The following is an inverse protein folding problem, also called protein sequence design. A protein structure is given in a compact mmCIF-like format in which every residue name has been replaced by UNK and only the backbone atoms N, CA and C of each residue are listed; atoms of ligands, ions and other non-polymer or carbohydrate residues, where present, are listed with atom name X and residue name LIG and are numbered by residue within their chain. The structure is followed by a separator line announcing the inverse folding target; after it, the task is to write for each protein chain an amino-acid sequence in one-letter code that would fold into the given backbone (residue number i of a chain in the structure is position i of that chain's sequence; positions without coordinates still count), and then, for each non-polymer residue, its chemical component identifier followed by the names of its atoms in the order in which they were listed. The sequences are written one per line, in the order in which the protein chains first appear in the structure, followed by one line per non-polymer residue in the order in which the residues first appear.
data_IF_487056256775
#
_entry.id   IF_487056256775
#
_cell.length_a   1.000
_cell.length_b   1.000
_cell.length_c   1.000
_cell.angle_alpha   90.00
_cell.angle_beta   90.00
_cell.angle_gamma   90.00
#
_symmetry.space_group_name_H-M   'P 1'
#
loop_
_entity.id
_entity.type
_entity.pdbx_description
1 polymer ?
#
# COMPACT_ATOMS: atom_id res chain seq x y z
N UNK A 1 22.86 15.37 13.23
CA UNK A 1 22.28 16.56 14.00
C UNK A 1 21.13 15.90 15.34
N UNK A 2 22.24 15.65 16.29
CA UNK A 2 21.50 14.93 17.60
C UNK A 2 20.53 16.06 18.09
N UNK A 3 19.36 15.89 18.34
CA UNK A 3 18.10 16.50 18.98
C UNK A 3 18.42 16.38 20.86
N UNK A 4 18.65 17.26 21.30
CA UNK A 4 18.70 17.66 22.74
C UNK A 4 17.98 16.89 23.53
N UNK A 5 18.13 16.02 24.60
CA UNK A 5 17.22 15.20 25.78
C UNK A 5 16.02 15.90 26.25
N UNK A 6 15.98 17.19 26.09
CA UNK A 6 14.25 17.87 26.41
C UNK A 6 13.69 18.27 25.81
N UNK A 7 13.63 17.73 24.49
CA UNK A 7 12.54 17.73 23.36
C UNK A 7 11.37 16.36 23.59
N UNK A 8 10.49 15.54 24.55
CA UNK A 8 10.03 14.64 24.04
C UNK A 8 9.73 14.52 22.18
N UNK A 9 10.10 12.99 22.26
CA UNK A 9 10.36 12.67 20.80
C UNK A 9 8.77 13.30 20.09
N UNK A 10 9.08 13.17 19.10
CA UNK A 10 7.69 13.79 18.27
C UNK A 10 6.71 12.35 18.19
N UNK A 11 5.09 12.57 18.52
CA UNK A 11 4.44 11.21 18.67
C UNK A 11 4.45 10.82 17.01
N UNK A 12 4.59 9.43 16.96
CA UNK A 12 4.50 8.69 16.11
C UNK A 12 3.71 7.93 16.22
N UNK A 13 2.82 7.53 15.41
CA UNK A 13 1.48 6.32 15.07
C UNK A 13 2.50 5.32 15.02
N UNK A 14 4.17 5.04 14.87
CA UNK A 14 4.39 3.95 14.75
C UNK A 14 5.29 3.03 16.08
N UNK A 15 4.95 4.08 17.21
CA UNK A 15 5.93 3.57 18.27
C UNK A 15 7.18 4.61 18.61
N UNK A 16 8.25 4.49 19.24
CA UNK A 16 8.97 5.23 19.40
C UNK A 16 10.04 5.28 18.28
N UNK A 17 10.42 6.23 17.94
CA UNK A 17 11.55 6.30 16.90
C UNK A 17 12.67 6.21 17.19
N UNK A 18 13.57 5.44 16.25
CA UNK A 18 14.93 5.20 16.70
C UNK A 18 15.89 6.43 15.79
N UNK A 19 14.55 6.57 14.58
CA UNK A 19 15.45 7.77 13.89
C UNK A 19 14.63 9.04 13.87
N UNK A 20 14.83 10.44 14.28
CA UNK A 20 13.97 11.24 13.90
C UNK A 20 15.16 11.78 13.00
N UNK A 21 14.92 12.35 11.67
CA UNK A 21 15.46 13.53 11.03
C UNK A 21 14.38 14.91 10.39
N UNK A 22 15.29 15.50 11.18
CA UNK A 22 14.62 16.86 10.07
C UNK A 22 14.76 17.20 8.65
N UNK A 23 13.54 17.56 7.97
CA UNK A 23 13.90 17.29 6.21
C UNK A 23 13.67 19.16 6.25
N UNK A 24 12.54 20.13 7.24
CA UNK A 24 12.32 21.15 7.35
C UNK A 24 11.41 21.56 8.26
N UNK A 25 11.62 22.78 8.88
CA UNK A 25 10.31 23.17 9.79
C UNK A 25 8.83 22.36 9.68
N UNK A 26 8.60 21.49 10.50
CA UNK A 26 7.21 20.72 10.17
C UNK A 26 7.42 19.81 9.07
N UNK A 27 8.47 19.34 8.88
CA UNK A 27 8.83 18.32 8.10
C UNK A 27 9.83 17.26 8.43
N UNK A 28 9.30 15.76 9.32
CA UNK A 28 10.08 14.74 9.85
C UNK A 28 9.88 13.93 9.21
N UNK A 29 11.25 13.23 9.20
CA UNK A 29 11.40 11.41 8.91
C UNK A 29 11.79 10.91 9.44
N UNK A 30 11.22 9.85 10.34
CA UNK A 30 10.71 8.68 11.77
C UNK A 30 11.19 7.77 10.49
N UNK A 31 12.13 6.63 11.86
CA UNK A 31 12.12 5.10 11.55
C UNK A 31 11.78 4.57 12.80
N UNK A 32 11.02 4.05 13.00
CA UNK A 32 11.27 2.72 14.12
C UNK A 32 11.29 1.44 13.85
N UNK A 33 11.50 0.29 14.52
CA UNK A 33 12.03 -1.62 14.44
C UNK A 33 10.66 -2.17 13.17
N UNK A 34 9.46 -1.29 13.38
CA UNK A 34 8.30 -2.01 12.41
C UNK A 34 8.02 -1.22 11.69
N UNK A 35 8.19 0.26 11.36
CA UNK A 35 8.29 0.85 10.71
C UNK A 35 8.42 2.09 10.19
N UNK A 36 7.86 3.28 9.34
CA UNK A 36 8.29 4.86 9.25
C UNK A 36 7.74 5.52 8.88
N UNK A 37 7.88 6.68 8.17
CA UNK A 37 7.02 7.35 7.45
C UNK A 37 7.49 9.16 7.75
N UNK A 38 7.09 10.19 7.13
CA UNK A 38 7.11 11.25 7.09
C UNK A 38 6.20 11.56 7.89
N UNK A 39 6.18 12.69 9.03
CA UNK A 39 5.77 13.64 9.90
C UNK A 39 5.31 14.95 9.36
N UNK A 40 3.75 15.10 9.27
CA UNK A 40 4.03 16.81 8.52
C UNK A 40 3.56 17.10 10.46
N UNK A 41 4.00 18.93 10.75
CA UNK A 41 3.10 19.86 11.74
C UNK A 41 1.75 19.54 11.25
N UNK A 42 0.43 20.37 11.51
CA UNK A 42 -0.58 20.92 11.39
C UNK A 42 -0.28 21.48 10.58
N UNK A 43 0.56 22.70 10.41
CA UNK A 43 0.56 23.63 9.24
C UNK A 43 1.06 23.19 8.16
N UNK A 44 1.94 22.60 8.08
CA UNK A 44 2.52 21.55 6.38
C UNK A 44 1.35 20.32 6.20
N UNK A 45 0.83 20.01 7.17
CA UNK A 45 -0.46 18.60 6.73
C UNK A 45 -1.47 19.53 5.75
N UNK A 46 -2.05 21.07 6.05
CA UNK A 46 -2.78 21.59 5.71
C UNK A 46 -2.88 22.39 4.25
N UNK A 47 -1.41 22.17 3.73
CA UNK A 47 -1.07 22.02 2.24
C UNK A 47 -1.25 21.67 1.68
N UNK A 48 -1.36 19.66 1.75
CA UNK A 48 -1.95 18.66 1.00
C UNK A 48 -2.93 18.84 1.02
N UNK A 49 -3.04 18.53 -0.52
CA UNK A 49 -4.50 18.51 -1.23
C UNK A 49 -5.53 17.76 -0.07
N UNK A 50 -6.63 17.74 -0.01
CA UNK A 50 -7.44 17.63 0.63
C UNK A 50 -7.80 15.97 0.16
N UNK A 51 -7.75 15.53 -0.56
CA UNK A 51 -8.15 14.21 -1.20
C UNK A 51 -7.00 13.50 -0.78
N UNK A 52 -5.68 13.91 -0.69
CA UNK A 52 -4.48 13.55 -0.40
C UNK A 52 -3.99 13.56 1.37
N UNK A 53 -4.71 14.57 2.40
CA UNK A 53 -4.34 14.59 3.00
C UNK A 53 -4.77 13.54 4.33
N UNK A 54 -3.43 12.94 5.07
CA UNK A 54 -3.46 12.22 6.21
C UNK A 54 -4.40 12.90 7.41
N UNK A 55 -4.99 11.96 8.10
CA UNK A 55 -5.90 12.66 9.55
C UNK A 55 -5.21 13.25 10.39
N UNK A 56 -3.81 12.48 10.12
CA UNK A 56 -3.04 12.24 12.01
C UNK A 56 -1.86 12.98 11.28
N UNK A 57 -1.81 13.37 10.43
CA UNK A 57 -0.55 14.02 9.94
C UNK A 57 0.73 12.60 9.73
N UNK A 58 0.48 11.83 9.16
CA UNK A 58 1.43 10.44 9.40
C UNK A 58 1.18 10.12 8.11
N UNK A 59 2.60 9.75 7.05
CA UNK A 59 2.68 9.07 5.74
C UNK A 59 3.22 8.21 5.74
N UNK A 60 2.83 7.03 5.73
CA UNK A 60 3.92 5.39 5.80
C UNK A 60 5.07 5.82 5.31
N UNK A 61 5.98 4.59 5.33
CA UNK A 61 7.14 4.46 4.73
C UNK A 61 7.15 3.48 3.54
N UNK A 62 6.12 2.44 3.41
CA UNK A 62 6.01 2.02 2.33
C UNK A 62 4.58 2.17 1.03
N UNK A 63 4.20 3.23 1.28
CA UNK A 63 3.11 3.77 0.37
C UNK A 63 2.78 5.55 0.65
N UNK A 64 1.91 5.70 1.32
CA UNK A 64 1.91 7.14 1.79
C UNK A 64 2.96 8.42 1.73
N UNK A 65 4.16 8.03 2.57
CA UNK A 65 5.41 8.97 1.94
C UNK A 65 5.45 9.73 1.13
N UNK A 66 5.34 9.28 -0.15
CA UNK A 66 5.92 9.69 -1.56
C UNK A 66 4.38 11.27 -1.56
N UNK A 67 3.60 11.26 -1.05
CA UNK A 67 2.76 12.35 -1.37
C UNK A 67 3.71 13.44 -0.33
N UNK A 68 3.91 13.89 0.70
CA UNK A 68 4.44 15.08 1.08
C UNK A 68 5.95 14.97 0.65
N UNK A 69 6.71 13.88 -0.19
CA UNK A 69 7.60 13.88 -0.84
C UNK A 69 7.89 14.90 -1.99
N UNK A 70 6.87 14.35 -2.45
CA UNK A 70 6.91 14.91 -3.87
C UNK A 70 5.96 16.78 -4.11
N UNK A 71 5.27 16.60 -2.91
CA UNK A 71 4.55 18.26 -2.53
C UNK A 71 5.50 19.02 -1.80
N UNK A 72 6.48 18.98 -0.93
CA UNK A 72 7.28 19.50 -0.55
C UNK A 72 8.88 19.22 -1.33
N UNK A 73 8.79 19.32 -2.12
CA UNK A 73 9.86 19.02 -3.27
C UNK A 73 11.19 19.94 -3.06
N UNK A 74 10.53 21.39 -2.82
CA UNK A 74 11.83 22.27 -2.89
C UNK A 74 12.50 21.95 -1.55
N UNK A 75 11.64 21.59 -0.15
CA UNK A 75 12.31 21.62 0.86
C UNK A 75 13.22 20.03 1.27
N UNK A 76 13.16 19.10 0.52
CA UNK A 76 13.21 17.72 0.02
C UNK A 76 14.88 17.94 -0.82
N UNK A 77 14.40 18.69 -1.92
CA UNK A 77 15.71 18.70 -2.16
C UNK A 77 16.58 19.84 -1.76
N UNK A 78 16.46 20.41 -1.27
CA UNK A 78 17.10 21.03 -0.56
C UNK A 78 18.05 20.48 0.89
N UNK A 79 17.24 19.88 1.62
CA UNK A 79 17.89 18.85 2.23
C UNK A 79 18.98 17.78 1.86
N UNK A 80 18.86 17.18 0.70
CA UNK A 80 19.81 16.50 -0.08
C UNK A 80 20.46 17.29 -0.82
N UNK A 81 20.52 18.60 -0.77
CA UNK A 81 21.63 19.38 -2.05
C UNK A 81 22.98 18.69 -2.36
N UNK A 82 23.63 18.37 -0.99
CA UNK A 82 24.82 17.42 -1.54
C UNK A 82 24.81 16.20 -1.79
N UNK A 83 23.62 15.25 -1.84
CA UNK A 83 23.44 14.08 -2.53
C UNK A 83 22.35 13.98 -3.67
N UNK A 84 22.31 15.26 -4.41
CA UNK A 84 21.38 15.37 -5.37
C UNK A 84 20.61 14.16 -6.20
N UNK A 85 21.59 12.69 -6.70
CA UNK A 85 21.35 11.85 -6.79
C UNK A 85 21.21 10.53 -6.19
N UNK A 86 20.78 10.92 -5.03
CA UNK A 86 20.54 10.18 -3.73
C UNK A 86 18.65 10.86 -4.35
N UNK A 87 18.88 11.99 -4.74
CA UNK A 87 17.38 12.83 -4.30
C UNK A 87 16.45 12.46 -5.42
N UNK A 88 17.61 12.79 -6.63
CA UNK A 88 16.57 12.53 -8.09
C UNK A 88 16.00 10.95 -7.87
N UNK A 89 16.70 9.85 -7.51
CA UNK A 89 16.67 8.77 -7.32
C UNK A 89 15.28 8.40 -6.69
N UNK A 90 15.71 8.88 -5.58
CA UNK A 90 14.04 9.01 -4.15
C UNK A 90 13.04 9.46 -5.13
N UNK A 91 13.52 10.73 -5.20
CA UNK A 91 12.22 11.50 -6.30
C UNK A 91 11.52 10.05 -7.37
N UNK A 92 12.31 9.54 -8.19
CA UNK A 92 11.88 8.82 -9.29
C UNK A 92 11.00 7.78 -8.39
N UNK A 93 11.32 6.93 -6.67
CA UNK A 93 10.62 5.97 -6.77
C UNK A 93 9.48 6.62 -5.82
N UNK A 94 9.37 7.68 -5.36
CA UNK A 94 8.15 8.32 -4.85
C UNK A 94 6.51 8.72 -6.09
N UNK A 95 7.49 9.61 -7.01
CA UNK A 95 6.68 8.45 -8.33
C UNK A 95 6.14 7.65 -8.85
N UNK A 96 6.70 6.85 -8.69
CA UNK A 96 6.38 4.77 -9.14
C UNK A 96 5.80 4.51 -8.09
N UNK A 97 5.83 5.06 -6.13
CA UNK A 97 5.22 4.93 -5.27
C UNK A 97 3.68 5.35 -5.42
N UNK A 98 3.52 6.22 -5.58
CA UNK A 98 2.35 7.07 -5.80
C UNK A 98 1.41 6.08 -6.90
N UNK A 99 2.11 6.06 -8.11
CA UNK A 99 1.51 5.28 -8.94
C UNK A 99 1.31 4.28 -9.07
N UNK A 100 1.91 3.18 -8.03
CA UNK A 100 1.92 1.85 -7.69
C UNK A 100 0.68 1.85 -6.53
N UNK A 101 0.62 2.53 -5.88
CA UNK A 101 0.22 1.93 -4.17
C UNK A 101 -0.76 3.22 -4.26
N UNK A 102 -1.02 4.58 -4.81
CA UNK A 102 -1.59 5.82 -4.24
C UNK A 102 -2.12 6.61 -5.41
N UNK A 103 -2.80 6.02 -6.27
CA UNK A 103 -2.71 6.65 -7.98
C UNK A 103 -3.64 7.61 -8.31
N UNK A 104 -4.85 7.80 -7.01
CA UNK A 104 -6.12 8.65 -6.88
C UNK A 104 -4.88 10.27 -6.16
N UNK A 105 -4.15 10.00 -5.42
CA UNK A 105 -2.99 11.24 -5.23
C UNK A 105 -2.27 11.28 -6.29
N UNK A 106 -1.81 10.38 -6.83
CA UNK A 106 -0.83 10.68 -8.09
C UNK A 106 -1.77 11.53 -9.55
N UNK A 107 -3.20 10.89 -9.24
CA UNK A 107 -3.75 11.85 -10.71
C UNK A 107 -4.42 12.92 -9.62
N UNK A 108 -4.58 13.35 -8.18
CA UNK A 108 -4.88 14.78 -7.80
C UNK A 108 -3.50 15.76 -7.57
N UNK A 109 -2.11 14.79 -8.04
CA UNK A 109 -0.85 15.36 -7.98
C UNK A 109 -0.75 16.18 -9.02
N UNK A 110 -0.49 15.30 -10.80
CA UNK A 110 -0.20 15.47 -11.18
C UNK A 110 -1.41 15.68 -12.91
N UNK A 111 -2.84 15.53 -12.51
CA UNK A 111 -3.96 16.11 -12.99
C UNK A 111 -3.96 14.45 -13.96
N UNK A 112 -3.59 13.32 -13.80
CA UNK A 112 -3.58 12.54 -15.13
C UNK A 112 -3.82 11.05 -14.14
N UNK A 113 -4.52 9.99 -14.14
CA UNK A 113 -4.83 8.49 -14.00
C UNK A 113 -3.56 8.22 -14.54
N UNK A 114 -2.82 7.20 -14.07
CA UNK A 114 -2.14 5.98 -14.24
C UNK A 114 -3.20 4.96 -15.11
N UNK A 115 -2.64 4.16 -16.10
CA UNK A 115 -3.31 3.03 -16.61
C UNK A 115 -3.23 1.83 -16.06
N UNK A 116 -3.80 0.81 -16.30
CA UNK A 116 -3.70 -0.29 -15.71
C UNK A 116 -2.67 -1.29 -16.21
N UNK A 117 -1.97 -0.31 -17.26
CA UNK A 117 -0.08 -1.11 -17.86
C UNK A 117 0.86 -0.28 -16.59
N UNK A 118 0.42 0.96 -16.31
CA UNK A 118 1.46 1.57 -15.29
C UNK A 118 1.30 1.44 -13.83
N UNK A 119 -0.08 1.40 -13.69
CA UNK A 119 -0.29 0.41 -12.19
C UNK A 119 -0.99 -0.46 -11.79
N UNK A 120 -0.26 -1.19 -10.92
CA UNK A 120 -0.31 -2.68 -10.19
C UNK A 120 -2.46 -2.38 -9.95
N UNK A 121 -2.12 -1.54 -9.25
CA UNK A 121 -3.73 -1.15 -8.44
C UNK A 121 -4.57 -0.37 -8.97
N UNK A 122 -4.40 0.43 -10.54
CA UNK A 122 -5.16 0.48 -11.50
C UNK A 122 -5.99 -0.91 -11.90
N UNK A 123 -4.62 -1.39 -12.39
CA UNK A 123 -4.99 -2.76 -12.90
C UNK A 123 -5.79 -3.53 -11.98
N UNK A 124 -5.71 -4.09 -10.83
CA UNK A 124 -6.55 -4.84 -9.50
C UNK A 124 -8.22 -4.10 -9.84
N UNK A 125 -8.03 -2.54 -9.42
CA UNK A 125 -9.38 -1.96 -9.53
C UNK A 125 -10.37 -2.54 -10.99
N UNK A 126 -9.48 -2.63 -12.12
CA UNK A 126 -10.36 -2.48 -13.59
C UNK A 126 -10.70 -4.20 -13.42
N UNK A 127 -9.54 -5.03 -13.14
CA UNK A 127 -9.93 -7.22 -12.92
C UNK A 127 -10.90 -7.06 -11.67
N UNK A 128 -11.44 -6.65 -10.76
CA UNK A 128 -12.50 -6.37 -9.75
C UNK A 128 -13.31 -5.96 -10.34
N UNK A 129 -13.45 -4.67 -10.88
CA UNK A 129 -14.85 -3.91 -11.59
C UNK A 129 -15.30 -5.38 -12.86
N UNK A 130 -14.21 -5.56 -13.88
CA UNK A 130 -14.68 -6.45 -14.53
C UNK A 130 -15.19 -7.83 -14.14
N UNK A 131 -15.13 -8.52 -13.03
CA UNK A 131 -15.14 -9.58 -12.22
C UNK A 131 -16.17 -9.60 -11.22
N UNK A 132 -16.98 -8.06 -11.21
CA UNK A 132 -17.11 -7.84 -9.31
C UNK A 132 -18.38 -8.48 -9.24
N UNK A 133 -19.08 -9.75 -9.99
CA UNK A 133 -20.45 -10.51 -10.53
C UNK A 133 -19.76 -11.94 -10.21
N UNK A 134 -18.02 -12.05 -10.10
CA UNK A 134 -17.88 -13.47 -9.94
C UNK A 134 -17.16 -13.93 -8.59
N UNK A 135 -17.09 -15.13 -8.39
CA UNK A 135 -16.17 -15.36 -7.24
C UNK A 135 -14.42 -15.50 -7.22
N UNK A 136 -13.78 -13.87 -7.07
CA UNK A 136 -12.37 -14.05 -7.25
C UNK A 136 -11.81 -14.63 -5.63
N UNK A 137 -10.71 -15.12 -6.28
CA UNK A 137 -9.38 -15.27 -5.24
C UNK A 137 -8.70 -14.70 -4.61
N UNK A 138 -8.72 -14.11 -3.15
CA UNK A 138 -7.85 -13.46 -2.53
C UNK A 138 -7.53 -14.08 -1.70
N UNK A 139 -7.08 -15.68 -1.22
CA UNK A 139 -6.24 -16.08 -0.49
C UNK A 139 -6.42 -17.58 -0.92
N UNK A 140 -5.37 -18.36 -0.37
CA UNK A 140 -4.86 -19.60 -0.92
C UNK A 140 -3.99 -20.28 0.12
N UNK A 141 -4.66 -21.72 0.14
CA UNK A 141 -4.35 -22.67 1.04
C UNK A 141 -3.33 -23.77 0.38
N UNK A 142 -2.07 -23.87 0.91
CA UNK A 142 -1.07 -24.89 0.24
C UNK A 142 -1.33 -25.89 0.84
N UNK A 143 -0.81 -27.22 0.05
CA UNK A 143 -1.21 -28.55 0.48
C UNK A 143 -0.29 -29.04 1.94
N UNK A 144 -0.42 -28.49 2.81
CA UNK A 144 0.12 -28.30 4.13
C UNK A 144 -0.85 -27.92 5.42
N UNK A 145 -2.17 -27.52 4.53
CA UNK A 145 -3.38 -27.24 5.35
C UNK A 145 -4.38 -28.31 5.84
N UNK A 146 -4.60 -28.57 6.91
CA UNK A 146 -5.07 -30.36 7.22
C UNK A 146 -6.48 -30.62 6.26
N UNK A 147 -7.25 -29.96 5.40
CA UNK A 147 -8.09 -29.94 4.46
C UNK A 147 -7.80 -29.72 3.14
N UNK A 148 -6.54 -29.50 2.60
CA UNK A 148 -6.07 -29.43 1.42
C UNK A 148 -5.71 -30.94 0.25
N UNK A 149 -6.19 -31.47 -0.13
CA UNK A 149 -5.98 -32.94 -0.52
C UNK A 149 -4.68 -32.08 -1.83
N UNK A 150 -4.02 -33.33 -2.52
CA UNK A 150 -3.01 -33.25 -3.29
C UNK A 150 -3.29 -33.28 -4.12
N UNK A 151 -2.42 -32.29 -5.18
CA UNK A 151 -2.98 -31.73 -6.59
C UNK A 151 -4.00 -30.44 -6.82
N UNK A 152 -4.34 -29.93 -5.56
CA UNK A 152 -5.52 -29.16 -5.54
C UNK A 152 -4.64 -27.53 -4.09
N UNK A 153 -5.05 -26.50 -4.96
CA UNK A 153 -4.86 -25.40 -3.93
C UNK A 153 -6.48 -25.11 -3.21
N UNK A 154 -6.55 -24.97 -2.30
CA UNK A 154 -8.00 -24.54 -1.42
C UNK A 154 -7.96 -22.79 -1.57
N UNK A 155 -8.82 -22.30 -2.11
CA UNK A 155 -8.79 -20.97 -2.14
C UNK A 155 -10.29 -20.54 -1.12
N UNK A 156 -10.03 -18.85 -0.99
CA UNK A 156 -10.76 -18.50 -0.37
C UNK A 156 -11.05 -17.17 -1.39
N UNK A 157 -12.44 -17.15 -1.62
CA UNK A 157 -12.85 -16.51 -2.85
C UNK A 157 -14.52 -15.48 -2.62
N UNK A 158 -14.19 -14.27 -3.26
CA UNK A 158 -15.33 -12.87 -2.48
C UNK A 158 -15.54 -13.23 -4.11
N UNK A 159 -17.37 -12.38 -4.15
CA UNK A 159 -18.27 -12.07 -4.95
C UNK A 159 -18.15 -10.27 -4.85
N UNK A 160 -17.17 -9.60 -5.68
CA UNK A 160 -17.16 -8.26 -5.08
C UNK A 160 -18.45 -7.25 -5.07
N UNK A 161 -19.39 -7.80 -5.97
CA UNK A 161 -20.70 -7.22 -5.88
C UNK A 161 -21.83 -7.00 -4.74
N UNK A 162 -21.36 -8.33 -4.05
CA UNK A 162 -21.91 -9.09 -2.96
C UNK A 162 -21.50 -8.62 -1.32
N UNK A 163 -20.36 -9.07 -1.67
CA UNK A 163 -19.19 -9.46 -0.51
C UNK A 163 -19.47 -10.60 -0.07
N UNK A 164 -19.95 -11.28 -1.06
CA UNK A 164 -20.41 -13.13 -0.64
C UNK A 164 -19.15 -13.83 -0.85
N UNK A 165 -18.28 -14.19 0.65
CA UNK A 165 -17.43 -15.16 0.60
C UNK A 165 -18.15 -17.08 0.52
N UNK A 166 -17.22 -17.42 -0.33
CA UNK A 166 -17.30 -18.80 -0.59
C UNK A 166 -15.66 -19.41 -0.52
N UNK A 167 -15.91 -20.83 -0.81
CA UNK A 167 -14.66 -21.58 -0.91
C UNK A 167 -14.83 -22.52 -1.59
N UNK A 168 -13.42 -22.84 -2.13
CA UNK A 168 -13.37 -23.82 -3.46
C UNK A 168 -11.68 -24.63 -3.10
N UNK A 169 -12.11 -25.86 -3.91
CA UNK A 169 -10.73 -26.69 -4.14
C UNK A 169 -10.25 -26.52 -5.72
N UNK A 170 -8.86 -25.80 -6.27
CA UNK A 170 -9.11 -25.28 -7.44
C UNK A 170 -7.63 -26.69 -7.89
N UNK A 171 -8.11 -27.00 -9.43
CA UNK A 171 -6.39 -27.86 -9.36
C UNK A 171 -5.25 -27.32 -9.03
N UNK A 172 -4.31 -27.50 -9.14
CA UNK A 172 -2.58 -26.61 -8.85
C UNK A 172 -2.65 -26.51 -10.31
N UNK A 173 -2.62 -26.95 -11.71
CA UNK A 173 -2.52 -27.05 -13.17
C UNK A 173 -3.27 -25.59 -13.50
N UNK A 174 -3.95 -24.85 -12.33
CA UNK A 174 -5.30 -23.96 -13.25
C UNK A 174 -4.90 -22.83 -12.11
N UNK A 175 -4.36 -23.45 -10.56
CA UNK A 175 -4.26 -21.48 -9.75
C UNK A 175 -3.21 -21.47 -10.87
N UNK A 176 -3.32 -19.90 -11.02
CA UNK A 176 -2.43 -18.50 -10.99
C UNK A 176 -3.22 -17.39 -10.03
N UNK A 177 -2.54 -16.52 -9.56
CA UNK A 177 -2.54 -15.30 -9.27
C UNK A 177 -2.50 -14.35 -10.36
N UNK A 178 -3.39 -13.26 -10.83
CA UNK A 178 -5.21 -13.51 -10.21
C UNK A 178 -5.83 -14.79 -10.56
N UNK A 179 -6.89 -14.91 -9.84
CA UNK A 179 -7.46 -16.06 -10.24
C UNK A 179 -9.50 -15.73 -10.37
N UNK A 180 -9.96 -16.23 -11.32
CA UNK A 180 -11.60 -16.12 -11.12
C UNK A 180 -11.94 -17.85 -10.88
N UNK A 181 -13.29 -18.08 -10.05
CA UNK A 181 -13.31 -19.47 -10.31
C UNK A 181 -14.33 -19.81 -11.34
N UNK A 182 -14.31 -21.35 -11.55
CA UNK A 182 -15.28 -21.55 -12.64
C UNK A 182 -16.06 -22.47 -12.00
N UNK A 183 -17.11 -21.92 -11.93
CA UNK A 183 -18.05 -22.81 -10.50
C UNK A 183 -18.76 -24.03 -11.57
N UNK A 184 -18.46 -23.90 -13.14
CA UNK A 184 -18.21 -25.66 -13.50
C UNK A 184 -17.07 -26.55 -13.19
N UNK A 185 -16.09 -26.38 -12.61
CA UNK A 185 -15.01 -27.11 -12.88
C UNK A 185 -14.13 -26.64 -11.64
N UNK A 186 -13.92 -26.10 -10.61
CA UNK A 186 -14.05 -25.62 -9.35
C UNK A 186 -14.67 -26.15 -8.29
N UNK A 187 -14.47 -27.28 -7.20
CA UNK A 187 -14.77 -27.80 -6.29
C UNK A 187 -15.37 -26.87 -5.08
N UNK A 188 -16.76 -26.68 -5.13
CA UNK A 188 -17.08 -26.24 -3.57
C UNK A 188 -16.51 -26.81 -2.16
N UNK A 189 -15.86 -25.93 -1.56
CA UNK A 189 -15.06 -26.64 0.04
C UNK A 189 -16.00 -26.11 0.77
N UNK A 190 -16.61 -26.62 1.67
CA UNK A 190 -17.24 -26.71 2.84
C UNK A 190 -15.85 -26.66 4.01
N UNK A 191 -15.38 -25.33 4.34
CA UNK A 191 -14.44 -24.39 4.92
C UNK A 191 -15.10 -24.48 6.60
N UNK A 192 -14.91 -25.29 7.40
CA UNK A 192 -14.76 -25.22 8.83
C UNK A 192 -13.72 -24.36 9.56
N UNK A 193 -14.15 -22.97 9.66
CA UNK A 193 -13.10 -22.68 10.70
C UNK A 193 -12.72 -23.56 12.05
N UNK A 194 -11.45 -23.63 11.93
CA UNK A 194 -10.63 -24.22 12.95
C UNK A 194 -10.99 -23.18 14.13
N UNK A 195 -11.78 -23.67 15.44
CA UNK A 195 -12.24 -23.32 16.78
C UNK A 195 -10.66 -22.73 17.41
#
# INVERSE_FOLDING_TARGET
MYIEPENKAPYSPWGEPDTVYVIADGILDVSTPSHGGILLSYERNQQIPESCRSIDGAYEEGCRWAIPFVIFKDEFCARYRDRQDYYEETHKQAIQTLINYEPDAYATIFGTMPTAEESHKVRDREFTERNKNNFIVYSAFGAGYKDVHGGFVGVRAVKPATGEERYFFVPESRYSIPYVVDLDKDQPWDFKKPY
#
